data_IF_187834961374
#
_entry.id   IF_187834961374
#
_cell.length_a   1.000
_cell.length_b   1.000
_cell.length_c   1.000
_cell.angle_alpha   90.00
_cell.angle_beta   90.00
_cell.angle_gamma   90.00
#
_symmetry.space_group_name_H-M   'P 1'
#
loop_
_entity.id
_entity.type
_entity.pdbx_description
1 polymer ?
#
# COMPACT_ATOMS: atom_id res chain seq x y z
N UNK A 1 21.31 -0.70 20.48
CA UNK A 1 22.77 -0.49 19.68
C UNK A 1 22.77 0.85 18.80
N UNK A 2 23.45 1.69 18.70
CA UNK A 2 22.84 2.38 17.66
C UNK A 2 23.99 2.44 16.23
N UNK A 3 23.65 2.94 15.35
CA UNK A 3 24.32 2.74 14.10
C UNK A 3 25.29 4.27 13.94
N UNK A 4 26.47 3.90 13.98
CA UNK A 4 27.31 5.44 14.61
C UNK A 4 27.34 5.65 12.20
N UNK A 5 27.02 7.11 12.16
CA UNK A 5 27.33 7.60 10.91
C UNK A 5 28.26 7.17 9.64
N UNK A 6 29.67 6.90 10.47
CA UNK A 6 30.73 6.39 9.97
C UNK A 6 29.84 4.30 9.28
N UNK A 7 29.45 4.09 9.93
CA UNK A 7 29.00 2.87 9.52
C UNK A 7 28.07 2.71 8.47
N UNK A 8 27.29 3.50 8.62
CA UNK A 8 26.11 3.81 7.86
C UNK A 8 26.46 4.11 6.31
N UNK A 9 27.82 5.19 6.37
CA UNK A 9 28.29 5.41 5.04
C UNK A 9 29.23 4.24 4.42
N UNK A 10 29.58 3.30 5.30
CA UNK A 10 30.21 2.04 5.04
C UNK A 10 29.33 1.17 4.11
N UNK A 11 28.15 0.98 4.53
CA UNK A 11 27.04 0.32 4.32
C UNK A 11 26.12 0.93 2.84
N UNK A 12 26.36 2.12 3.04
CA UNK A 12 25.96 2.63 1.28
C UNK A 12 26.97 2.29 0.88
N UNK A 13 28.51 2.13 0.43
CA UNK A 13 29.49 1.24 -0.14
C UNK A 13 28.44 0.36 -1.45
N UNK A 14 27.47 -0.56 -0.76
CA UNK A 14 26.60 -1.54 -1.15
C UNK A 14 26.00 -0.67 -2.62
N UNK A 15 25.85 0.63 -2.61
CA UNK A 15 24.87 1.06 -3.79
C UNK A 15 25.96 1.01 -5.66
N UNK A 16 27.51 0.96 -4.72
CA UNK A 16 28.06 0.72 -6.11
C UNK A 16 27.76 -0.52 -6.96
N UNK A 17 27.10 -2.02 -6.48
CA UNK A 17 26.85 -3.22 -7.10
C UNK A 17 25.89 -2.30 -8.07
N UNK A 18 24.43 -1.71 -7.26
CA UNK A 18 23.20 -1.56 -8.76
C UNK A 18 24.12 -0.42 -9.71
N UNK A 19 24.58 0.66 -9.27
CA UNK A 19 25.39 1.56 -10.41
C UNK A 19 26.13 1.03 -11.27
N UNK A 20 26.85 -0.09 -10.87
CA UNK A 20 27.78 -0.98 -12.36
C UNK A 20 26.85 -1.65 -12.49
N UNK A 21 25.65 -2.43 -12.10
CA UNK A 21 24.78 -3.17 -13.46
C UNK A 21 23.93 -1.80 -14.11
N UNK A 22 23.65 -0.71 -13.56
CA UNK A 22 23.05 0.60 -14.31
C UNK A 22 24.03 1.04 -15.13
N UNK A 23 25.48 1.35 -15.13
CA UNK A 23 26.36 1.33 -16.07
C UNK A 23 26.39 0.29 -17.39
N UNK A 24 26.54 -0.85 -16.80
CA UNK A 24 26.63 -1.83 -17.91
C UNK A 24 25.34 -2.18 -18.59
N UNK A 25 24.53 -2.12 -17.94
CA UNK A 25 23.03 -2.30 -18.66
C UNK A 25 22.44 -1.09 -19.52
N UNK A 26 23.14 0.19 -18.90
CA UNK A 26 22.54 1.41 -19.62
C UNK A 26 21.42 2.18 -19.53
N UNK A 27 21.00 1.22 -18.59
CA UNK A 27 19.58 2.01 -17.75
C UNK A 27 19.11 3.09 -17.41
N UNK A 28 20.21 4.07 -17.37
CA UNK A 28 20.14 5.95 -17.21
C UNK A 28 19.25 5.96 -15.61
N UNK A 29 19.54 5.12 -15.02
CA UNK A 29 18.72 5.05 -13.73
C UNK A 29 19.01 5.58 -12.52
N UNK A 30 20.72 5.40 -12.69
CA UNK A 30 21.59 6.12 -11.78
C UNK A 30 21.05 8.24 -10.99
N UNK A 31 20.68 8.79 -11.52
CA UNK A 31 20.52 10.20 -11.28
C UNK A 31 19.04 9.81 -10.59
N UNK A 32 18.08 8.67 -10.83
CA UNK A 32 17.06 8.49 -10.17
C UNK A 32 16.98 7.74 -8.80
N UNK A 33 18.52 7.07 -8.95
CA UNK A 33 18.71 6.49 -7.61
C UNK A 33 19.30 7.45 -6.31
N UNK A 34 20.60 8.14 -7.13
CA UNK A 34 20.55 9.29 -6.31
C UNK A 34 19.49 10.33 -5.74
N UNK A 35 18.63 10.80 -6.68
CA UNK A 35 17.48 12.01 -6.11
C UNK A 35 16.29 10.65 -5.14
N UNK A 36 16.14 9.47 -5.38
CA UNK A 36 15.24 8.68 -4.23
C UNK A 36 16.10 7.92 -3.16
N UNK A 37 17.11 8.14 -2.67
CA UNK A 37 18.26 7.39 -1.69
C UNK A 37 18.09 9.14 -0.62
N UNK A 38 18.20 10.26 -1.48
CA UNK A 38 18.46 11.77 -0.86
C UNK A 38 16.92 11.84 -0.44
N UNK A 39 16.12 12.08 -0.91
CA UNK A 39 14.77 11.98 -0.20
C UNK A 39 14.16 11.35 0.34
N UNK A 40 14.62 9.91 0.31
CA UNK A 40 14.21 9.06 1.50
C UNK A 40 15.20 9.55 2.90
N UNK A 41 16.51 9.56 2.85
CA UNK A 41 17.24 10.21 4.06
C UNK A 41 16.61 11.41 4.90
N UNK A 42 16.08 12.03 3.58
CA UNK A 42 15.96 13.89 4.42
C UNK A 42 14.41 13.59 5.12
N UNK A 43 13.21 12.73 4.31
CA UNK A 43 11.87 12.35 4.74
C UNK A 43 12.46 11.45 5.90
N UNK A 44 12.98 10.61 5.87
CA UNK A 44 13.01 9.73 7.40
C UNK A 44 13.71 10.91 8.50
N UNK A 45 14.15 11.69 8.15
CA UNK A 45 15.01 12.56 9.18
C UNK A 45 13.55 13.83 9.74
N UNK A 46 13.15 14.06 8.92
CA UNK A 46 11.69 15.02 9.21
C UNK A 46 11.16 14.25 9.58
N UNK A 47 10.86 12.78 9.44
CA UNK A 47 9.79 11.83 10.01
C UNK A 47 9.37 11.54 11.29
N UNK A 48 11.16 11.54 11.79
CA UNK A 48 11.85 10.96 13.24
C UNK A 48 11.13 12.24 14.00
N UNK A 49 11.37 13.29 13.35
CA UNK A 49 11.39 14.55 14.42
C UNK A 49 10.02 14.94 14.93
N UNK A 50 9.13 14.61 13.79
CA UNK A 50 7.71 14.72 13.65
C UNK A 50 7.13 13.43 14.49
N UNK A 51 6.99 12.14 14.25
CA UNK A 51 6.54 11.30 15.37
C UNK A 51 7.21 11.69 16.44
N UNK A 52 8.48 11.67 17.14
CA UNK A 52 9.05 11.90 18.44
C UNK A 52 7.82 13.13 19.03
N UNK A 53 7.75 14.14 18.39
CA UNK A 53 6.81 14.89 18.93
C UNK A 53 5.65 14.94 19.00
N UNK A 54 5.10 13.90 18.17
CA UNK A 54 3.75 13.29 18.26
C UNK A 54 3.49 12.60 19.13
N UNK A 55 4.23 11.38 19.62
CA UNK A 55 4.45 10.53 20.29
C UNK A 55 4.70 11.21 21.98
N UNK A 56 5.40 12.12 22.49
CA UNK A 56 5.53 12.76 23.50
C UNK A 56 4.36 13.18 24.56
N UNK A 57 3.25 13.78 22.93
CA UNK A 57 2.35 14.44 23.18
C UNK A 57 0.87 13.81 23.38
N UNK A 58 1.10 12.16 23.42
CA UNK A 58 -0.10 11.17 23.69
C UNK A 58 -1.67 11.61 23.47
N UNK A 59 -1.56 12.57 21.99
CA UNK A 59 -2.69 13.11 21.70
C UNK A 59 -3.37 12.57 20.47
N UNK A 60 -4.25 11.87 20.69
CA UNK A 60 -5.42 11.24 19.86
C UNK A 60 -5.50 11.98 18.08
N UNK A 61 -6.03 13.46 18.33
CA UNK A 61 -6.34 14.35 17.76
C UNK A 61 -4.90 14.62 16.84
N UNK A 62 -3.50 14.80 17.30
CA UNK A 62 -2.44 14.63 16.51
C UNK A 62 -2.28 12.99 15.59
N UNK A 63 -2.79 11.83 16.53
CA UNK A 63 -2.50 10.91 15.04
C UNK A 63 -3.27 11.22 14.34
N UNK A 64 -4.33 11.11 14.98
CA UNK A 64 -5.51 11.58 13.58
C UNK A 64 -5.24 12.22 12.36
N UNK A 65 -5.06 13.53 12.45
CA UNK A 65 -4.27 14.70 11.54
C UNK A 65 -3.23 13.99 11.06
N UNK A 66 -2.34 13.04 11.37
CA UNK A 66 -1.31 12.65 10.80
C UNK A 66 -1.32 11.19 9.69
N UNK A 67 -2.76 10.74 10.22
CA UNK A 67 -3.10 9.65 9.15
C UNK A 67 -3.84 10.52 8.49
N UNK A 68 -4.39 11.57 8.16
CA UNK A 68 -4.70 12.03 7.20
C UNK A 68 -3.97 12.66 5.97
N UNK A 69 -3.04 13.21 6.63
CA UNK A 69 -1.73 13.45 5.78
C UNK A 69 -0.56 12.46 5.27
N UNK A 70 -0.82 11.04 5.91
CA UNK A 70 -0.50 9.84 4.83
C UNK A 70 -1.77 9.39 3.91
N UNK A 71 -2.92 9.38 4.38
CA UNK A 71 -3.63 9.03 3.38
C UNK A 71 -3.72 10.17 1.88
N UNK A 72 -3.70 11.40 2.13
CA UNK A 72 -3.50 12.31 1.18
C UNK A 72 -2.58 11.88 0.65
N UNK A 73 -0.62 12.10 1.18
CA UNK A 73 0.10 11.09 0.59
C UNK A 73 0.00 10.02 -0.40
N UNK A 74 -0.52 9.37 0.19
CA UNK A 74 -0.67 7.97 -0.97
C UNK A 74 -1.47 7.86 -1.62
N UNK A 75 -2.98 9.17 -1.60
CA UNK A 75 -3.38 9.17 -2.88
C UNK A 75 -2.11 9.84 -3.89
N UNK A 76 -1.83 10.84 -4.12
CA UNK A 76 -1.29 11.66 -4.72
C UNK A 76 -0.19 11.12 -5.17
N UNK A 77 0.48 10.04 -4.84
CA UNK A 77 1.45 9.10 -4.85
C UNK A 77 1.13 8.05 -6.21
N UNK A 78 -0.56 7.26 -5.75
CA UNK A 78 -1.05 6.55 -6.37
C UNK A 78 -1.56 7.55 -8.21
N UNK A 79 -2.00 8.76 -7.75
CA UNK A 79 -2.11 9.54 -8.78
C UNK A 79 -1.07 9.64 -9.74
N UNK A 80 0.20 9.99 -9.44
CA UNK A 80 1.47 10.03 -10.03
C UNK A 80 1.65 8.60 -11.04
N UNK A 81 1.71 8.03 -10.01
CA UNK A 81 1.85 6.36 -10.59
C UNK A 81 0.77 6.02 -11.77
N UNK A 82 -0.31 6.02 -11.54
CA UNK A 82 -1.55 5.41 -12.89
C UNK A 82 -1.70 6.33 -13.56
N UNK A 83 -0.99 6.09 -15.08
CA UNK A 83 -1.03 7.00 -16.19
C UNK A 83 -2.28 7.59 -16.66
N UNK A 84 -3.59 6.49 -16.50
CA UNK A 84 -4.54 6.44 -17.48
C UNK A 84 -5.71 6.88 -16.49
N UNK A 85 -7.04 7.77 -17.50
CA UNK A 85 -7.87 8.30 -16.58
C UNK A 85 -7.87 9.20 -15.26
N UNK A 86 -6.84 10.07 -15.40
CA UNK A 86 -6.62 10.36 -14.38
C UNK A 86 -7.75 11.16 -13.39
N UNK A 87 -8.51 11.44 -14.17
CA UNK A 87 -9.60 12.68 -13.50
C UNK A 87 -10.69 11.44 -12.64
N UNK A 88 -11.11 10.49 -13.44
CA UNK A 88 -12.11 9.49 -12.96
C UNK A 88 -11.17 8.73 -11.56
N UNK A 89 -9.71 8.44 -11.25
CA UNK A 89 -8.93 7.88 -10.54
C UNK A 89 -9.00 8.58 -9.33
N UNK A 90 -8.99 9.89 -9.31
CA UNK A 90 -8.85 10.55 -7.78
C UNK A 90 -10.08 10.32 -6.87
N UNK A 91 -11.01 10.54 -7.24
CA UNK A 91 -12.58 9.85 -6.15
C UNK A 91 -12.35 8.47 -6.00
N UNK A 92 -12.01 7.11 -7.10
CA UNK A 92 -11.75 5.92 -6.52
C UNK A 92 -10.85 5.36 -5.68
N UNK A 93 -9.38 6.23 -6.06
CA UNK A 93 -8.51 6.05 -4.79
C UNK A 93 -8.57 6.87 -3.57
N UNK A 94 -9.17 7.80 -3.53
CA UNK A 94 -10.03 8.60 -2.14
C UNK A 94 -10.45 7.02 -1.32
N UNK A 95 -11.86 6.90 -2.05
CA UNK A 95 -12.69 6.23 -1.47
C UNK A 95 -12.34 5.31 -0.91
N UNK A 96 -11.95 4.38 -1.56
CA UNK A 96 -11.39 2.74 -1.66
C UNK A 96 -10.32 2.74 -0.79
N UNK A 97 -9.08 4.12 -0.51
CA UNK A 97 -8.34 3.59 0.67
C UNK A 97 -9.21 4.36 1.55
N UNK A 98 -9.83 5.33 2.13
CA UNK A 98 -10.68 5.44 3.05
C UNK A 98 -11.37 4.14 3.95
N UNK A 99 -12.21 3.94 2.83
CA UNK A 99 -12.71 2.63 3.09
C UNK A 99 -12.67 1.53 4.15
N UNK A 100 -11.19 1.28 3.67
CA UNK A 100 -10.20 0.35 4.41
C UNK A 100 -9.73 0.99 5.31
N UNK A 101 -9.10 2.48 5.44
CA UNK A 101 -9.24 2.50 6.74
C UNK A 101 -10.26 2.84 8.11
N UNK A 102 -12.04 2.93 7.44
CA UNK A 102 -12.44 2.82 8.29
C UNK A 102 -13.72 1.63 8.64
N UNK A 103 -12.70 0.16 7.93
CA UNK A 103 -13.21 -0.55 8.30
C UNK A 103 -12.32 -1.70 9.24
N UNK A 104 -10.97 -1.30 8.85
CA UNK A 104 -10.18 -2.26 9.11
C UNK A 104 -9.26 -1.64 10.49
N UNK A 105 -9.08 -0.13 10.51
CA UNK A 105 -8.75 0.24 11.70
C UNK A 105 -9.05 0.24 12.96
N UNK A 106 -10.41 0.27 12.90
CA UNK A 106 -11.09 0.39 14.16
C UNK A 106 -11.45 -1.21 14.64
N UNK A 107 -11.59 -2.11 13.87
CA UNK A 107 -11.51 -3.27 14.12
C UNK A 107 -10.29 -4.29 15.03
N UNK A 108 -8.95 -3.10 14.33
CA UNK A 108 -7.46 -3.82 14.76
C UNK A 108 -7.50 -2.91 16.23
N UNK A 109 -8.19 -1.59 16.02
CA UNK A 109 -7.57 -1.07 17.25
C UNK A 109 -8.74 -1.32 18.97
N UNK A 110 -9.77 -1.13 18.08
CA UNK A 110 -11.01 -1.18 19.36
C UNK A 110 -11.17 -2.44 20.02
N UNK A 111 -11.17 -3.25 18.77
CA UNK A 111 -11.57 -4.94 19.30
C UNK A 111 -10.65 -5.85 19.82
N UNK A 112 -9.55 -5.88 18.56
CA UNK A 112 -8.52 -6.23 18.63
C UNK A 112 -7.34 -6.39 19.98
N UNK A 113 -6.76 -4.96 19.67
CA UNK A 113 -5.52 -4.41 20.23
C UNK A 113 -6.17 -3.61 22.02
N UNK A 114 -7.20 -2.68 21.78
CA UNK A 114 -6.94 -2.71 22.96
C UNK A 114 -5.59 -1.67 23.61
N UNK A 115 -5.35 -0.55 23.02
CA UNK A 115 -4.44 0.04 23.74
C UNK A 115 -5.01 1.01 24.92
N UNK A 116 -4.26 1.17 26.19
CA UNK A 116 -4.26 2.01 27.09
C UNK A 116 -3.19 3.03 26.51
N UNK A 117 -3.77 4.70 26.72
CA UNK A 117 -5.32 4.76 25.96
C UNK A 117 -5.48 4.22 24.83
N UNK A 118 -6.53 4.39 24.78
CA UNK A 118 -7.51 4.30 23.41
C UNK A 118 -7.21 5.43 22.07
N UNK A 119 -6.66 4.22 21.26
CA UNK A 119 -5.70 5.66 20.14
C UNK A 119 -4.15 5.86 20.38
N UNK A 120 -3.80 5.19 21.22
CA UNK A 120 -2.39 5.71 22.01
C UNK A 120 -1.31 5.92 19.84
N UNK A 121 -0.80 6.84 20.15
CA UNK A 121 -0.24 7.15 18.47
C UNK A 121 0.69 6.25 18.20
N UNK A 122 1.87 5.74 19.06
CA UNK A 122 2.97 4.52 18.95
C UNK A 122 2.22 3.30 18.38
N UNK A 123 1.16 2.63 18.75
CA UNK A 123 0.60 1.97 17.68
C UNK A 123 -0.55 2.40 16.15
N UNK A 124 -1.23 3.49 16.32
CA UNK A 124 -2.16 3.98 15.66
C UNK A 124 -1.26 4.18 14.22
N UNK A 125 -0.37 4.65 14.08
CA UNK A 125 0.42 5.36 13.40
C UNK A 125 1.09 4.38 12.72
N UNK A 126 2.43 3.58 13.19
CA UNK A 126 3.15 2.33 12.44
C UNK A 126 1.22 1.24 11.80
N UNK A 127 0.78 1.02 12.68
CA UNK A 127 -0.67 -0.34 11.84
C UNK A 127 -0.73 0.27 11.15
N UNK A 128 -1.32 1.40 11.06
CA UNK A 128 -1.95 2.37 9.88
C UNK A 128 -1.12 3.07 8.68
N UNK A 129 0.01 3.30 8.97
CA UNK A 129 1.23 2.97 7.73
C UNK A 129 1.73 2.03 7.05
N UNK A 130 1.44 0.43 7.62
CA UNK A 130 1.42 -0.40 7.07
C UNK A 130 0.83 -0.66 6.64
N UNK A 131 -0.61 -0.77 6.76
CA UNK A 131 -2.17 -1.15 5.91
C UNK A 131 -1.79 -0.21 4.78
N UNK A 132 -2.07 1.19 5.37
CA UNK A 132 -2.41 1.91 4.02
C UNK A 132 -1.03 1.98 2.52
N UNK A 133 0.17 1.55 3.17
CA UNK A 133 1.51 1.48 2.62
C UNK A 133 1.33 0.34 1.44
N UNK A 134 0.35 -0.74 2.23
CA UNK A 134 0.15 -1.84 1.23
C UNK A 134 -1.12 -1.82 0.46
N UNK A 135 -1.71 -1.45 1.26
CA UNK A 135 -3.50 -1.13 0.35
C UNK A 135 -3.10 -0.18 -0.84
N UNK A 136 -2.35 0.74 -0.74
CA UNK A 136 -1.73 1.64 -1.51
C UNK A 136 -1.67 1.24 -3.17
N UNK A 137 0.27 0.22 -2.16
CA UNK A 137 0.85 -0.35 -3.38
C UNK A 137 0.19 -1.65 -4.10
N UNK A 138 -0.87 -2.29 -3.90
CA UNK A 138 -2.04 -3.23 -4.60
C UNK A 138 -3.00 -2.69 -5.09
N UNK A 139 -3.17 -1.59 -4.26
CA UNK A 139 -4.65 -0.83 -5.24
C UNK A 139 -4.21 -0.28 -6.92
N UNK A 140 -3.07 0.16 -6.73
CA UNK A 140 -2.02 0.71 -7.92
C UNK A 140 -2.09 -0.94 -9.28
N UNK A 141 -1.46 -2.26 -8.62
CA UNK A 141 -1.18 -2.92 -9.32
C UNK A 141 -2.88 -3.90 -9.38
N UNK A 142 -4.17 -3.59 -8.73
CA UNK A 142 -5.21 -4.18 -9.31
C UNK A 142 -5.84 -3.47 -10.06
N UNK A 143 -6.22 -1.91 -9.91
CA UNK A 143 -6.18 -1.28 -11.00
C UNK A 143 -5.70 -1.11 -12.74
N UNK A 144 -4.29 -1.53 -12.54
CA UNK A 144 -3.50 -1.56 -13.61
C UNK A 144 -3.62 -2.66 -14.59
N UNK A 145 -4.03 -3.88 -14.03
CA UNK A 145 -4.32 -5.23 -14.22
C UNK A 145 -5.30 -5.29 -14.89
N UNK A 146 -6.79 -4.61 -14.09
CA UNK A 146 -7.96 -4.25 -14.80
C UNK A 146 -8.03 -3.66 -16.33
N UNK A 147 -7.39 -2.55 -16.27
CA UNK A 147 -7.03 -1.58 -17.63
C UNK A 147 -6.67 -2.66 -18.21
N UNK A 148 -5.46 -2.83 -18.15
CA UNK A 148 -4.66 -3.93 -19.17
C UNK A 148 -5.54 -4.94 -19.62
N UNK A 149 -5.92 -5.59 -18.63
CA UNK A 149 -6.79 -6.51 -19.49
C UNK A 149 -8.53 -6.41 -19.76
N UNK A 150 -8.29 -4.77 -19.71
CA UNK A 150 -10.12 -4.79 -20.54
C UNK A 150 -9.47 -4.05 -22.07
N UNK A 151 -8.43 -3.22 -22.16
CA UNK A 151 -8.09 -2.59 -22.96
C UNK A 151 -7.25 -3.79 -23.91
N UNK A 152 -7.13 -5.05 -23.75
CA UNK A 152 -6.45 -5.90 -24.75
C UNK A 152 -7.01 -6.84 -25.19
N UNK A 153 -8.46 -6.91 -24.21
CA UNK A 153 -9.80 -7.62 -24.74
C UNK A 153 -11.26 -6.91 -25.27
N UNK A 154 -11.41 -5.28 -25.57
CA UNK A 154 -12.18 -4.83 -26.08
C UNK A 154 -13.09 -5.53 -27.15
N UNK A 155 -13.20 -6.46 -27.60
CA UNK A 155 -13.60 -7.30 -28.74
C UNK A 155 -14.14 -8.25 -28.02
N UNK A 156 -13.89 -9.29 -27.07
CA UNK A 156 -14.15 -10.30 -26.30
C UNK A 156 -15.42 -9.98 -25.72
N UNK A 157 -14.47 -8.16 -24.66
CA UNK A 157 -15.95 -7.47 -23.99
C UNK A 157 -17.59 -7.07 -24.81
N UNK A 158 -17.13 -6.51 -26.15
CA UNK A 158 -18.50 -6.16 -26.76
C UNK A 158 -18.96 -7.49 -26.83
N UNK A 159 -18.41 -8.56 -27.34
CA UNK A 159 -18.97 -9.71 -27.94
C UNK A 159 -19.96 -10.36 -27.25
N UNK A 160 -19.70 -9.88 -26.05
CA UNK A 160 -19.98 -10.68 -24.60
C UNK A 160 -21.62 -9.44 -24.43
N UNK A 161 -21.65 -8.20 -24.77
CA UNK A 161 -22.58 -7.46 -24.17
C UNK A 161 -23.43 -7.56 -25.51
N UNK A 162 -23.18 -7.72 -27.42
CA UNK A 162 -23.92 -8.25 -28.22
C UNK A 162 -24.19 -9.91 -28.02
N UNK A 163 -24.10 -10.42 -27.36
CA UNK A 163 -24.65 -11.78 -26.74
C UNK A 163 -25.90 -11.88 -25.72
N UNK A 164 -26.09 -10.68 -25.06
CA UNK A 164 -27.05 -10.20 -24.13
C UNK A 164 -26.31 -10.54 -22.49
N UNK A 165 -25.01 -10.34 -22.44
CA UNK A 165 -24.60 -10.50 -20.95
C UNK A 165 -24.54 -9.16 -20.21
N UNK A 166 -24.61 -9.00 -19.18
CA UNK A 166 -24.62 -8.15 -18.48
C UNK A 166 -23.27 -7.46 -18.42
N UNK A 167 -22.52 -6.04 -18.09
CA UNK A 167 -21.68 -5.55 -17.67
C UNK A 167 -21.10 -6.54 -16.86
N UNK A 168 -21.25 -6.80 -15.85
CA UNK A 168 -21.17 -7.56 -14.88
C UNK A 168 -20.51 -8.80 -15.37
N UNK A 169 -21.01 -9.83 -15.91
CA UNK A 169 -20.86 -10.84 -16.69
C UNK A 169 -19.53 -10.23 -18.02
N UNK A 170 -19.63 -9.55 -18.88
CA UNK A 170 -18.67 -9.66 -19.61
C UNK A 170 -17.06 -8.62 -18.96
N UNK A 171 -17.35 -8.12 -17.96
CA UNK A 171 -16.02 -7.16 -17.15
C UNK A 171 -15.61 -8.56 -16.06
N UNK A 172 -16.26 -9.65 -15.70
CA UNK A 172 -15.92 -10.46 -14.81
C UNK A 172 -14.80 -11.08 -14.94
N UNK A 173 -14.15 -11.30 -15.92
CA UNK A 173 -13.12 -12.07 -16.45
C UNK A 173 -11.76 -11.45 -16.14
N UNK A 174 -11.91 -10.15 -16.64
CA UNK A 174 -10.93 -8.98 -16.26
C UNK A 174 -10.91 -8.56 -14.76
N UNK A 175 -11.77 -8.54 -14.00
CA UNK A 175 -11.85 -8.41 -12.77
C UNK A 175 -11.36 -9.82 -11.84
N UNK A 176 -11.94 -10.69 -12.10
CA UNK A 176 -10.82 -11.86 -11.87
C UNK A 176 -9.65 -11.78 -11.71
N UNK A 177 -8.75 -11.61 -12.87
CA UNK A 177 -7.80 -11.63 -13.30
C UNK A 177 -6.63 -10.71 -12.28
N UNK A 178 -7.49 -9.75 -12.53
CA UNK A 178 -6.93 -8.26 -11.62
C UNK A 178 -6.41 -8.44 -10.02
N UNK A 179 -7.64 -9.03 -9.88
CA UNK A 179 -7.41 -9.30 -8.02
C UNK A 179 -6.62 -10.47 -7.97
N UNK A 180 -6.62 -11.95 -8.77
CA UNK A 180 -5.63 -12.53 -8.70
C UNK A 180 -3.88 -11.96 -8.66
N UNK A 181 -4.08 -11.46 -9.80
CA UNK A 181 -2.61 -10.50 -9.74
C UNK A 181 -2.36 -10.27 -9.04
N UNK A 182 -3.41 -9.16 -8.27
CA UNK A 182 -2.82 -8.11 -7.47
C UNK A 182 -2.89 -8.94 -5.79
N UNK A 183 -3.80 -9.62 -5.44
CA UNK A 183 -3.64 -10.18 -4.08
C UNK A 183 -2.50 -11.68 -4.26
N UNK A 184 -2.20 -12.45 -5.29
CA UNK A 184 -1.20 -13.74 -5.04
C UNK A 184 -0.12 -13.46 -4.23
N UNK A 185 0.60 -12.28 -4.67
CA UNK A 185 2.15 -11.43 -3.56
C UNK A 185 1.92 -11.71 -2.66
N UNK A 186 1.05 -11.26 -2.19
CA UNK A 186 0.54 -11.12 -0.66
C UNK A 186 0.54 -12.19 -0.23
N UNK A 187 -0.62 -13.13 -0.44
CA UNK A 187 -0.55 -14.72 -0.06
C UNK A 187 0.88 -15.11 0.14
N UNK A 188 1.45 -15.14 -0.67
CA UNK A 188 3.37 -15.57 -0.89
C UNK A 188 3.82 -15.26 -0.12
N UNK A 189 4.24 -13.79 0.38
CA UNK A 189 4.43 -13.08 1.22
C UNK A 189 4.15 -13.98 3.13
N UNK A 190 2.51 -13.52 3.10
CA UNK A 190 2.25 -13.90 4.39
C UNK A 190 2.39 -15.86 4.52
N UNK A 191 2.48 -16.76 3.58
CA UNK A 191 3.07 -18.29 3.14
C UNK A 191 4.31 -18.61 3.71
N UNK A 192 5.11 -17.72 3.29
CA UNK A 192 6.48 -17.44 3.56
C UNK A 192 7.55 -16.83 4.72
N UNK A 193 6.15 -16.24 5.49
CA UNK A 193 6.26 -15.52 7.16
C UNK A 193 6.67 -16.21 7.98
N UNK A 194 7.96 -15.76 9.02
CA UNK A 194 8.30 -17.09 10.08
C UNK A 194 9.02 -18.10 9.54
N UNK A 195 9.23 -18.25 8.12
CA UNK A 195 10.05 -19.24 7.64
C UNK A 195 11.60 -18.89 6.69
N UNK A 196 10.95 -17.62 5.95
CA UNK A 196 12.07 -16.73 5.51
C UNK A 196 12.24 -15.47 5.70
N UNK A 197 11.22 -14.57 5.80
CA UNK A 197 11.03 -14.17 6.30
C UNK A 197 10.61 -13.00 7.54
N UNK A 198 11.51 -12.34 8.20
CA UNK A 198 11.32 -11.88 9.54
C UNK A 198 10.36 -10.26 9.39
N UNK A 199 9.28 -9.94 9.58
CA UNK A 199 9.11 -9.00 9.53
C UNK A 199 9.30 -7.75 10.52
N UNK A 200 9.80 -6.69 9.98
CA UNK A 200 10.61 -5.60 10.45
C UNK A 200 9.90 -4.44 11.89
N UNK A 201 8.35 -4.61 12.21
CA UNK A 201 8.35 -4.67 13.32
C UNK A 201 8.71 -5.26 14.09
N UNK A 202 8.51 -6.60 13.83
CA UNK A 202 8.16 -7.87 14.48
C UNK A 202 9.82 -8.08 15.27
N UNK A 203 11.07 -7.41 14.32
CA UNK A 203 12.25 -7.91 14.86
C UNK A 203 12.43 -6.53 15.53
N UNK A 204 12.09 -5.60 15.39
CA UNK A 204 12.07 -4.16 16.10
C UNK A 204 11.82 -4.31 17.32
N UNK A 205 10.54 -4.75 17.67
CA UNK A 205 9.73 -4.97 18.62
C UNK A 205 10.83 -6.08 19.56
N UNK A 206 11.46 -7.06 19.67
CA UNK A 206 12.84 -8.09 19.69
C UNK A 206 13.54 -7.63 20.26
N UNK A 207 14.46 -6.34 18.96
CA UNK A 207 15.42 -5.43 19.48
C UNK A 207 15.41 -4.72 20.53
N UNK A 208 14.17 -4.40 20.92
CA UNK A 208 13.75 -3.29 21.86
C UNK A 208 13.40 -4.23 23.11
N UNK A 209 13.59 -5.21 23.00
CA UNK A 209 13.40 -6.17 24.40
C UNK A 209 12.32 -6.50 24.74
N UNK A 210 11.06 -6.69 23.98
CA UNK A 210 9.51 -7.36 23.93
C UNK A 210 10.04 -8.59 23.90
N UNK A 211 8.77 -9.48 24.41
CA UNK A 211 9.35 -11.16 24.31
C UNK A 211 8.75 -11.49 22.65
N UNK A 212 9.51 -12.34 22.39
CA UNK A 212 9.19 -13.11 20.77
C UNK A 212 7.94 -13.20 20.68
N UNK A 213 7.38 -14.10 21.64
CA UNK A 213 5.46 -14.60 21.71
C UNK A 213 4.80 -13.40 21.71
N UNK A 214 5.34 -12.00 22.09
CA UNK A 214 4.12 -11.22 22.06
C UNK A 214 4.52 -10.60 20.60
N UNK A 215 5.84 -10.18 20.15
CA UNK A 215 5.68 -9.95 18.81
C UNK A 215 5.45 -10.14 17.33
N UNK A 216 5.66 -11.84 17.85
CA UNK A 216 4.38 -12.53 16.73
C UNK A 216 2.84 -12.30 16.50
N UNK A 217 2.55 -12.24 18.17
CA UNK A 217 0.88 -12.10 17.93
C UNK A 217 0.96 -10.93 17.58
N UNK A 218 1.55 -9.90 17.72
CA UNK A 218 1.51 -8.55 17.02
C UNK A 218 1.01 -8.44 15.02
N UNK A 219 2.43 -9.66 15.20
CA UNK A 219 2.40 -9.52 13.91
C UNK A 219 1.82 -9.97 12.60
N UNK A 220 1.23 -11.20 13.40
CA UNK A 220 -0.08 -12.19 12.93
C UNK A 220 -1.51 -11.38 12.99
N UNK A 221 -1.48 -10.82 13.86
CA UNK A 221 -2.75 -9.45 13.86
C UNK A 221 -2.64 -8.54 12.25
N UNK A 222 -1.43 -7.80 12.37
CA UNK A 222 -1.01 -6.45 11.33
C UNK A 222 -1.04 -7.78 10.51
N UNK A 223 -0.93 -9.10 9.62
CA UNK A 223 -0.77 -9.62 8.55
C UNK A 223 -2.01 -9.60 7.86
N UNK A 224 -3.07 -10.22 8.74
CA UNK A 224 -4.38 -10.21 8.75
C UNK A 224 -5.36 -8.94 8.17
N UNK A 225 -4.50 -7.99 9.27
CA UNK A 225 -5.20 -6.83 8.65
C UNK A 225 -4.71 -6.09 7.02
N UNK A 226 -3.33 -5.77 6.91
CA UNK A 226 -3.23 -5.85 5.92
C UNK A 226 -3.62 -6.73 4.38
N UNK A 227 -3.84 -8.14 4.34
CA UNK A 227 -4.44 -9.01 3.77
C UNK A 227 -6.17 -8.61 3.27
N UNK A 228 -6.96 -8.27 4.45
CA UNK A 228 -8.44 -8.06 4.33
C UNK A 228 -8.42 -6.23 4.08
N UNK A 229 -7.65 -5.40 4.76
CA UNK A 229 -7.15 -4.10 4.15
C UNK A 229 -7.32 -3.94 2.34
N UNK A 230 -5.87 -4.82 2.29
CA UNK A 230 -5.66 -4.67 0.69
C UNK A 230 -6.44 -4.86 -0.39
N UNK A 231 -7.48 -6.22 0.29
CA UNK A 231 -8.46 -6.79 -0.51
C UNK A 231 -9.66 -6.05 -0.83
N UNK A 232 -10.67 -4.97 0.49
CA UNK A 232 -11.55 -4.61 0.28
C UNK A 232 -11.23 -3.22 -0.24
N UNK A 233 -9.75 -2.91 -0.61
CA UNK A 233 -9.13 -1.54 -0.87
C UNK A 233 -9.45 -2.08 -2.67
N UNK A 234 -8.68 -3.12 -2.82
CA UNK A 234 -8.80 -3.83 -4.37
C UNK A 234 -10.13 -4.20 -4.95
N UNK A 235 -10.98 -4.20 -4.37
CA UNK A 235 -12.79 -4.55 -4.38
C UNK A 235 -13.47 -3.69 -5.19
N UNK A 236 -13.11 -2.88 -3.88
CA UNK A 236 -14.20 -1.29 -3.68
C UNK A 236 -13.51 -0.23 -5.09
N UNK A 237 -12.28 -0.36 -5.22
CA UNK A 237 -11.14 0.88 -5.93
C UNK A 237 -11.83 0.02 -7.87
N UNK A 238 -12.05 -1.04 -7.60
CA UNK A 238 -12.38 -1.74 -9.14
C UNK A 238 -13.75 -1.49 -9.50
N UNK A 239 -14.54 -2.01 -7.97
CA UNK A 239 -16.04 -1.36 -8.37
C UNK A 239 -16.17 0.50 -8.76
N UNK A 240 -15.79 1.00 -7.79
CA UNK A 240 -15.91 2.84 -8.16
C UNK A 240 -15.33 2.83 -9.38
N UNK A 241 -13.87 2.49 -10.06
CA UNK A 241 -13.93 2.80 -11.02
C UNK A 241 -14.76 2.26 -12.23
N UNK A 242 -15.33 1.22 -11.90
CA UNK A 242 -16.33 0.49 -13.28
C UNK A 242 -17.32 1.34 -13.71
N UNK A 243 -18.28 1.92 -12.22
CA UNK A 243 -19.08 3.35 -12.27
C UNK A 243 -19.21 4.23 -12.83
N UNK A 244 -17.87 4.58 -12.58
CA UNK A 244 -17.24 6.35 -13.29
C UNK A 244 -17.01 5.79 -14.82
N UNK A 245 -15.95 4.67 -15.15
CA UNK A 245 -15.32 4.49 -15.96
C UNK A 245 -16.65 4.53 -17.52
N UNK A 246 -17.80 3.53 -16.97
CA UNK A 246 -18.52 3.45 -17.89
C UNK A 246 -19.60 4.10 -18.37
N UNK A 247 -20.66 4.68 -19.13
CA UNK A 247 -21.49 5.18 -19.36
C UNK A 247 -22.58 4.37 -19.09
N UNK A 248 -24.45 4.99 -19.33
CA UNK A 248 -25.31 3.84 -19.47
C UNK A 248 -25.75 2.66 -20.05
N UNK A 249 -24.76 2.85 -21.40
CA UNK A 249 -24.37 1.91 -22.84
C UNK A 249 -23.66 1.02 -22.55
N UNK A 250 -22.96 1.08 -21.05
CA UNK A 250 -21.98 0.12 -20.78
C UNK A 250 -20.74 0.46 -21.82
N UNK A 251 -20.29 1.42 -22.23
CA UNK A 251 -19.71 1.87 -23.04
C UNK A 251 -18.71 2.63 -22.24
N UNK A 252 -17.27 2.53 -22.61
CA UNK A 252 -15.93 3.15 -21.87
C UNK A 252 -15.91 4.99 -22.28
N UNK A 253 -16.28 5.91 -21.44
CA UNK A 253 -16.34 7.46 -21.14
C UNK A 253 -14.46 7.66 -22.07
N UNK A 254 -14.72 8.99 -22.65
CA UNK A 254 -13.24 9.01 -23.41
C UNK A 254 -12.53 9.63 -21.80
#
# INVERSE_FOLDING_TARGET
>A
MDISIYRLMLAALLLIFPLLIFSNLKLKLSGQLFNSFARMIVQLAIIGLILQFIFNRENPWLAFLWMLIMLANAVLTLKGRLKFQKKILLPVLIFSLLTTTLIVMPWLIIVVLRPEPLFAPRFLIPIYGMILGNSMNNCSLALERFESGLSENWKAYYTRLSLGASQWEAILPAFRKAMQAALMPELLTIASMGLVTLPGMMTGQILGGASPLVAIKYQMMIMIGIFSGVTITDYTAINIYLRKRFDKFYLPKP
#
